data_IF_606526716483
#
_entry.id   IF_606526716483
#
_cell.length_a   1.000
_cell.length_b   1.000
_cell.length_c   1.000
_cell.angle_alpha   90.00
_cell.angle_beta   90.00
_cell.angle_gamma   90.00
#
_symmetry.space_group_name_H-M   'P 1'
#
loop_
_entity.id
_entity.type
_entity.pdbx_description
1 polymer ?
#
# COMPACT_ATOMS: atom_id res chain seq x y z
N UNK A 1 12.38 0.39 10.96
CA UNK A 1 12.75 1.59 10.56
C UNK A 1 12.27 2.76 10.72
N UNK A 2 13.22 3.95 10.95
CA UNK A 2 12.57 5.35 11.36
C UNK A 2 11.98 6.13 10.40
N UNK A 3 11.32 7.03 10.62
CA UNK A 3 11.06 8.00 9.02
C UNK A 3 12.47 8.49 8.23
N UNK A 4 13.13 8.34 8.93
CA UNK A 4 14.41 9.19 8.29
C UNK A 4 14.97 8.27 7.34
N UNK A 5 15.46 6.67 7.73
CA UNK A 5 15.40 5.71 6.98
C UNK A 5 14.59 5.35 5.78
N UNK A 6 13.18 5.53 6.05
CA UNK A 6 12.24 5.16 5.15
C UNK A 6 12.09 6.15 3.78
N UNK A 7 12.59 7.40 4.41
CA UNK A 7 12.74 8.54 3.45
C UNK A 7 13.91 8.39 2.71
N UNK A 8 15.03 8.07 3.21
CA UNK A 8 16.17 7.92 2.67
C UNK A 8 16.19 6.96 1.42
N UNK A 9 15.68 5.75 2.17
CA UNK A 9 15.54 4.96 1.02
C UNK A 9 14.96 4.77 0.36
N UNK A 10 13.44 5.90 0.00
CA UNK A 10 12.93 6.02 -1.01
C UNK A 10 13.40 7.18 -1.73
N UNK A 11 14.07 7.72 -1.65
CA UNK A 11 14.91 8.88 -2.18
C UNK A 11 15.96 7.92 -3.21
N UNK A 12 16.93 6.83 -2.57
CA UNK A 12 17.93 6.14 -2.86
C UNK A 12 17.74 5.59 -4.01
N UNK A 13 15.80 4.62 -3.59
CA UNK A 13 15.25 3.49 -5.00
C UNK A 13 15.13 4.10 -5.65
N UNK A 14 13.76 5.25 -5.83
CA UNK A 14 13.13 6.26 -6.47
C UNK A 14 13.21 7.06 -6.39
N UNK A 15 14.11 7.87 -6.01
CA UNK A 15 14.40 9.36 -6.40
C UNK A 15 13.05 10.49 -5.89
N UNK A 16 12.35 10.24 -5.20
CA UNK A 16 11.14 10.86 -4.88
C UNK A 16 11.04 11.01 -2.90
N UNK A 17 10.36 12.10 -2.28
CA UNK A 17 10.20 12.02 -0.94
C UNK A 17 8.92 11.69 -0.90
N UNK A 18 8.67 10.77 -0.10
CA UNK A 18 7.02 10.27 0.49
C UNK A 18 6.41 11.40 1.35
N UNK A 19 5.47 11.63 1.19
CA UNK A 19 4.59 12.78 1.42
C UNK A 19 3.13 12.00 2.09
N UNK A 20 3.16 10.84 2.20
CA UNK A 20 1.91 10.27 2.65
C UNK A 20 1.88 10.35 4.84
N UNK A 21 0.87 10.16 4.77
CA UNK A 21 0.78 10.87 6.44
C UNK A 21 1.21 9.81 7.61
N UNK A 22 1.78 8.57 7.63
CA UNK A 22 2.70 8.07 7.81
C UNK A 22 4.19 8.05 8.12
N UNK A 23 4.53 8.61 6.64
CA UNK A 23 5.49 9.35 6.74
C UNK A 23 5.73 10.81 7.00
N UNK A 24 4.59 11.70 7.26
CA UNK A 24 5.08 12.97 7.82
C UNK A 24 4.57 12.68 9.42
N UNK A 25 4.10 11.73 9.79
CA UNK A 25 3.62 11.89 11.53
C UNK A 25 4.01 10.62 12.20
N UNK A 26 5.09 10.44 11.56
CA UNK A 26 5.99 9.58 12.25
C UNK A 26 5.22 8.14 12.51
N UNK A 27 4.67 7.17 12.16
CA UNK A 27 3.76 6.44 12.69
C UNK A 27 4.97 5.08 13.10
N UNK A 28 4.53 4.50 13.64
CA UNK A 28 4.74 3.23 14.70
C UNK A 28 4.89 2.29 13.85
N UNK A 29 6.30 1.36 13.17
CA UNK A 29 6.72 -0.08 13.08
C UNK A 29 5.36 -0.85 13.42
N UNK A 30 5.37 -1.80 12.73
CA UNK A 30 4.65 -3.23 12.49
C UNK A 30 5.12 -3.85 13.98
N UNK A 31 5.86 -4.05 14.23
CA UNK A 31 6.59 -4.20 16.01
C UNK A 31 6.58 -2.97 16.57
N UNK A 32 5.98 -1.71 16.99
CA UNK A 32 5.74 -1.09 17.66
C UNK A 32 4.36 -1.37 18.07
N UNK A 33 3.61 -2.17 17.46
CA UNK A 33 2.36 -1.97 17.46
C UNK A 33 1.90 -3.06 18.74
N UNK A 34 0.93 -2.47 19.39
CA UNK A 34 0.64 -3.14 20.39
C UNK A 34 -0.13 -4.36 20.34
N UNK A 35 -0.04 -5.40 21.44
CA UNK A 35 -0.36 -6.36 20.83
C UNK A 35 -1.96 -7.04 20.68
N UNK A 36 -2.78 -7.31 19.65
CA UNK A 36 -4.20 -7.21 19.35
C UNK A 36 -4.01 -5.72 18.69
N UNK A 37 -3.22 -4.98 18.28
CA UNK A 37 -3.56 -3.68 17.27
C UNK A 37 -3.30 -4.52 15.87
N UNK A 38 -4.00 -5.30 15.82
CA UNK A 38 -4.33 -6.04 14.18
C UNK A 38 -5.80 -6.58 14.31
N UNK A 39 -6.71 -6.82 14.79
CA UNK A 39 -8.24 -7.55 14.93
C UNK A 39 -9.21 -6.58 14.22
N UNK A 40 -8.78 -6.20 13.29
CA UNK A 40 -9.97 -6.01 11.74
C UNK A 40 -9.40 -6.67 10.91
N UNK A 41 -10.41 -7.56 10.81
CA UNK A 41 -10.35 -8.10 9.04
C UNK A 41 -11.25 -7.40 7.66
N UNK A 42 -10.19 -6.90 7.48
CA UNK A 42 -11.17 -5.80 6.47
C UNK A 42 -11.36 -7.22 4.95
N UNK A 43 -11.89 -7.57 4.96
CA UNK A 43 -12.07 -8.51 3.78
C UNK A 43 -12.45 -8.06 2.56
N UNK A 44 -12.27 -8.15 1.57
CA UNK A 44 -12.90 -7.51 0.19
C UNK A 44 -12.43 -9.00 -0.54
N UNK A 45 -13.42 -9.65 -1.25
CA UNK A 45 -13.46 -10.25 -2.04
C UNK A 45 -12.64 -9.88 -3.41
N UNK A 46 -13.06 -8.31 -3.98
CA UNK A 46 -12.41 -8.03 -4.72
C UNK A 46 -11.14 -7.64 -5.13
N UNK A 47 -10.39 -7.73 -3.74
CA UNK A 47 -9.24 -7.13 -2.88
C UNK A 47 -8.45 -8.38 -3.38
N UNK A 48 -9.02 -9.55 -2.76
CA UNK A 48 -8.44 -10.68 -2.60
C UNK A 48 -7.89 -11.49 -4.09
N UNK A 49 -9.31 -11.19 -5.30
CA UNK A 49 -8.95 -11.54 -6.70
C UNK A 49 -7.93 -10.58 -7.63
N UNK A 50 -7.66 -9.22 -7.37
CA UNK A 50 -7.16 -8.44 -7.91
C UNK A 50 -5.55 -8.87 -7.19
N UNK A 51 -5.47 -8.97 -6.43
CA UNK A 51 -4.31 -8.86 -5.67
C UNK A 51 -3.69 -10.82 -6.01
N UNK A 52 -4.84 -11.48 -5.89
CA UNK A 52 -4.11 -12.85 -6.62
C UNK A 52 -3.60 -13.09 -8.17
N UNK A 53 -4.68 -11.87 -9.11
CA UNK A 53 -3.90 -11.90 -10.32
C UNK A 53 -2.42 -11.24 -10.28
N UNK A 54 -2.08 -10.34 -9.38
CA UNK A 54 -0.88 -9.67 -9.32
C UNK A 54 0.56 -10.60 -9.12
N UNK A 55 -0.16 -11.44 -8.03
CA UNK A 55 0.74 -12.51 -7.40
C UNK A 55 1.16 -13.62 -8.57
N UNK A 56 0.25 -14.13 -9.40
CA UNK A 56 0.24 -15.05 -10.43
C UNK A 56 0.82 -14.51 -11.38
N UNK A 57 1.57 -12.90 -11.36
CA UNK A 57 2.20 -11.79 -12.57
C UNK A 57 1.08 -12.06 -13.37
N UNK A 58 0.26 -11.53 -13.69
CA UNK A 58 -1.18 -10.99 -14.66
C UNK A 58 -0.54 -9.96 -14.91
N UNK A 59 -0.90 -9.49 -16.05
CA UNK A 59 -0.86 -8.19 -16.35
C UNK A 59 -1.81 -6.63 -15.47
N UNK A 60 -1.74 -6.44 -14.90
CA UNK A 60 -2.87 -5.64 -13.85
C UNK A 60 -3.57 -4.36 -14.72
N UNK A 61 -5.01 -4.66 -14.91
CA UNK A 61 -5.89 -4.11 -15.41
C UNK A 61 -6.20 -2.63 -14.95
N UNK A 62 -7.12 -1.59 -15.60
CA UNK A 62 -6.96 -0.48 -14.86
C UNK A 62 -8.00 -0.42 -13.62
N UNK A 63 -9.24 -1.80 -13.67
CA UNK A 63 -9.83 -2.19 -12.87
C UNK A 63 -9.21 -2.76 -11.59
N UNK A 64 -8.03 -3.60 -11.49
CA UNK A 64 -7.35 -3.69 -10.63
C UNK A 64 -6.49 -2.79 -9.58
N UNK A 65 -6.10 -1.28 -10.44
CA UNK A 65 -5.85 -1.06 -9.59
C UNK A 65 -6.93 0.89 -9.30
N UNK A 66 -8.12 0.69 -9.61
CA UNK A 66 -9.21 1.16 -9.06
C UNK A 66 -9.70 0.39 -7.79
N UNK A 67 -10.03 -0.66 -7.86
CA UNK A 67 -9.80 -1.73 -6.61
C UNK A 67 -8.66 -1.80 -5.47
N UNK A 68 -7.68 -1.40 -5.95
CA UNK A 68 -6.48 -1.35 -4.65
C UNK A 68 -6.81 -0.28 -4.17
N UNK A 69 -6.62 1.21 -5.03
CA UNK A 69 -6.81 2.37 -4.78
C UNK A 69 -8.30 2.61 -3.48
N UNK A 70 -9.34 2.20 -3.73
CA UNK A 70 -10.73 1.99 -3.13
C UNK A 70 -10.14 1.45 -2.06
N UNK A 71 -9.99 0.25 -1.80
CA UNK A 71 -9.36 -0.43 -0.64
C UNK A 71 -8.64 0.00 0.30
N UNK A 72 -7.35 0.91 -0.09
CA UNK A 72 -6.64 1.92 0.43
C UNK A 72 -7.66 2.91 1.22
N UNK A 73 -8.27 3.62 0.90
CA UNK A 73 -9.26 4.78 1.34
C UNK A 73 -9.62 4.00 2.38
N UNK A 74 -10.56 3.14 2.39
CA UNK A 74 -11.43 2.40 3.01
C UNK A 74 -10.59 1.73 4.51
N UNK A 75 -9.16 1.22 3.95
CA UNK A 75 -8.66 1.35 4.98
C UNK A 75 -7.79 2.56 6.43
N UNK A 76 -7.80 3.58 5.17
CA UNK A 76 -7.88 5.18 5.66
C UNK A 76 -8.97 5.48 6.77
N UNK A 77 -9.59 5.62 6.36
CA UNK A 77 -11.23 5.96 6.97
C UNK A 77 -11.41 5.02 8.10
N UNK A 78 -10.69 3.63 8.23
CA UNK A 78 -10.89 3.04 9.87
C UNK A 78 -9.64 3.21 10.57
N UNK A 79 -8.99 4.11 10.47
CA UNK A 79 -7.78 4.24 10.72
C UNK A 79 -8.03 5.38 11.78
N UNK A 80 -8.70 6.53 11.35
CA UNK A 80 -9.34 8.12 11.71
C UNK A 80 -9.96 7.59 12.87
N UNK A 81 -10.36 6.32 13.33
CA UNK A 81 -11.27 5.72 14.14
C UNK A 81 -10.51 5.28 15.75
N UNK A 82 -9.46 5.58 15.95
CA UNK A 82 -8.40 4.75 17.31
C UNK A 82 -8.69 3.64 16.92
N UNK A 83 -9.06 2.85 15.37
CA UNK A 83 -8.89 1.28 15.34
C UNK A 83 -7.76 0.99 14.67
N UNK A 84 -6.35 -0.18 14.72
CA UNK A 84 -5.48 -0.56 14.12
C UNK A 84 -5.78 -1.13 13.29
N UNK A 85 -5.49 -1.37 12.19
CA UNK A 85 -5.77 -2.14 11.13
C UNK A 85 -4.94 -3.24 10.83
N UNK A 86 -4.65 -4.56 11.16
CA UNK A 86 -3.60 -5.54 10.50
C UNK A 86 -2.18 -4.15 9.45
N UNK A 87 -1.75 -3.90 9.49
CA UNK A 87 -0.52 -3.32 9.41
C UNK A 87 -0.12 -4.20 7.84
N UNK A 88 0.10 -5.37 8.06
CA UNK A 88 0.17 -6.21 7.03
C UNK A 88 -0.62 -6.29 5.48
N UNK A 89 -2.05 -6.15 6.08
CA UNK A 89 -3.32 -6.42 4.92
C UNK A 89 -2.83 -4.93 3.94
N UNK A 90 -2.97 -3.51 5.01
CA UNK A 90 -2.40 -2.17 4.57
C UNK A 90 -1.65 -2.22 4.36
N UNK A 91 -0.31 -2.93 4.31
CA UNK A 91 1.24 -2.53 3.60
C UNK A 91 0.98 -3.53 2.08
N UNK A 92 0.49 -4.20 2.06
CA UNK A 92 -0.02 -5.50 0.91
C UNK A 92 -0.49 -4.27 -0.26
N UNK A 93 -1.85 -4.17 0.40
CA UNK A 93 -2.48 -2.92 -0.60
C UNK A 93 -2.12 -2.09 -0.87
N UNK A 94 -0.85 -0.72 -0.25
CA UNK A 94 -0.15 -0.11 -1.00
C UNK A 94 0.77 -0.48 -1.79
N UNK A 95 1.29 -1.64 -1.27
CA UNK A 95 2.41 -2.36 -2.58
C UNK A 95 1.76 -2.73 -3.72
N UNK A 96 0.55 -3.39 -3.58
CA UNK A 96 -0.03 -3.69 -4.76
C UNK A 96 -0.64 -2.54 -5.68
N UNK A 97 -0.70 -1.54 -5.15
CA UNK A 97 -0.84 -0.64 -5.89
C UNK A 97 0.01 0.42 -6.62
N UNK A 98 1.41 0.47 -6.01
CA UNK A 98 2.74 0.64 -7.03
C UNK A 98 3.41 -0.35 -7.77
N UNK A 99 2.95 -1.69 -7.45
CA UNK A 99 3.26 -2.56 -8.78
C UNK A 99 2.40 -2.08 -9.43
N UNK A 100 1.06 -2.27 -9.80
CA UNK A 100 0.28 -1.56 -10.72
C UNK A 100 0.72 -0.20 -11.02
N UNK A 101 0.96 0.73 -10.10
CA UNK A 101 1.08 1.91 -10.86
C UNK A 101 2.24 2.07 -11.87
N UNK A 102 3.44 1.60 -11.28
CA UNK A 102 4.76 1.23 -12.13
C UNK A 102 4.48 0.44 -13.51
N UNK A 103 3.57 -0.36 -13.60
CA UNK A 103 3.54 -0.97 -14.51
C UNK A 103 2.76 0.02 -15.67
N UNK A 104 1.85 0.85 -15.07
CA UNK A 104 0.99 1.83 -16.42
C UNK A 104 2.39 3.20 -16.91
N UNK A 105 3.18 3.24 -15.56
CA UNK A 105 4.25 4.20 -15.88
C UNK A 105 5.21 3.71 -16.61
N UNK A 106 5.69 2.85 -16.86
CA UNK A 106 6.17 2.47 -17.88
C UNK A 106 6.06 1.49 -19.18
N UNK A 107 5.01 0.92 -18.77
CA UNK A 107 3.93 0.91 -20.35
C UNK A 107 3.19 2.21 -21.31
N UNK A 108 4.08 3.26 -20.53
CA UNK A 108 3.82 4.44 -21.16
C UNK A 108 5.33 4.90 -21.86
N UNK A 109 6.37 4.22 -21.59
CA UNK A 109 7.57 4.28 -22.24
C UNK A 109 8.23 2.98 -23.31
N UNK A 110 7.41 2.55 -23.64
CA UNK A 110 7.34 1.38 -24.36
C UNK A 110 7.36 1.89 -25.40
N UNK A 111 6.55 2.58 -26.03
CA UNK A 111 6.56 3.57 -27.92
C UNK A 111 7.30 4.34 -27.71
N UNK A 112 8.55 3.96 -28.44
CA UNK A 112 9.34 5.28 -28.66
C UNK A 112 10.17 4.41 -29.80
#
# INVERSE_FOLDING_TARGET
>A
MNKDERQKKLNEQYHFECQCQPCIEQWPNYDQLPEGTGEKNITSTKFDEAFKHLIEGEKPSKDDLNIFEEFIAECDEQMQGNKSIKGKVYNNAQEAYKQCLNFFYHSIHIED
#
